data_IF_644954956593
#
_entry.id   IF_644954956593
#
_cell.length_a   1.000
_cell.length_b   1.000
_cell.length_c   1.000
_cell.angle_alpha   90.00
_cell.angle_beta   90.00
_cell.angle_gamma   90.00
#
_symmetry.space_group_name_H-M   'P 1'
#
loop_
_entity.id
_entity.type
_entity.pdbx_description
1 polymer ?
#
# COMPACT_ATOMS: atom_id res chain seq x y z
N UNK A 1 -45.76 10.48 -20.45
CA UNK A 1 -44.43 9.74 -20.28
C UNK A 1 -44.24 8.66 -19.68
N UNK A 2 -45.14 7.84 -18.98
CA UNK A 2 -44.43 7.19 -17.79
C UNK A 2 -44.07 6.07 -17.09
N UNK A 3 -44.71 5.45 -18.03
CA UNK A 3 -45.30 4.03 -18.26
C UNK A 3 -43.71 3.33 -18.84
N UNK A 4 -42.50 4.27 -19.22
CA UNK A 4 -41.44 3.11 -19.54
C UNK A 4 -40.48 2.91 -18.42
N UNK A 5 -40.42 3.51 -17.31
CA UNK A 5 -39.57 3.50 -16.31
C UNK A 5 -40.27 2.09 -15.42
N UNK A 6 -41.36 1.99 -15.36
CA UNK A 6 -42.15 1.04 -14.32
C UNK A 6 -41.82 -0.52 -15.05
N UNK A 7 -41.69 -0.48 -16.48
CA UNK A 7 -41.08 -1.67 -17.42
C UNK A 7 -40.00 -2.01 -16.89
N UNK A 8 -38.82 -0.60 -17.21
CA UNK A 8 -37.74 -1.29 -17.17
C UNK A 8 -37.56 -1.84 -15.72
N UNK A 9 -37.83 -1.23 -14.53
CA UNK A 9 -37.84 -1.84 -13.19
C UNK A 9 -37.77 -3.17 -12.79
N UNK A 10 -39.61 -3.58 -13.86
CA UNK A 10 -39.38 -4.83 -13.88
C UNK A 10 -38.98 -5.73 -14.69
N UNK A 11 -38.84 -5.44 -15.64
CA UNK A 11 -37.51 -6.21 -15.99
C UNK A 11 -36.36 -6.49 -15.72
N UNK A 12 -35.79 -5.48 -14.63
CA UNK A 12 -34.82 -5.60 -13.77
C UNK A 12 -34.50 -5.85 -12.77
N UNK A 13 -36.27 -6.42 -12.06
CA UNK A 13 -36.20 -6.89 -10.71
C UNK A 13 -36.71 -8.75 -11.46
N UNK A 14 -36.97 -8.74 -12.45
CA UNK A 14 -37.08 -10.28 -12.95
C UNK A 14 -35.50 -10.40 -13.41
N UNK A 15 -34.65 -9.99 -13.64
CA UNK A 15 -33.17 -10.38 -14.11
C UNK A 15 -32.89 -10.68 -12.50
N UNK A 16 -32.83 -9.65 -11.26
CA UNK A 16 -32.15 -9.88 -10.45
C UNK A 16 -32.91 -11.27 -9.39
N UNK A 17 -34.41 -11.48 -9.73
CA UNK A 17 -34.97 -12.29 -9.12
C UNK A 17 -34.39 -13.97 -9.81
N UNK A 18 -33.90 -14.04 -11.15
CA UNK A 18 -33.56 -15.42 -11.40
C UNK A 18 -31.98 -15.34 -11.17
N UNK A 19 -31.57 -13.98 -10.28
CA UNK A 19 -29.95 -14.72 -10.30
C UNK A 19 -29.80 -14.86 -8.87
N UNK A 20 -30.58 -15.11 -8.00
CA UNK A 20 -30.82 -15.97 -6.49
C UNK A 20 -29.31 -16.52 -5.92
N UNK A 21 -28.42 -15.79 -6.11
CA UNK A 21 -27.28 -16.64 -5.69
C UNK A 21 -25.87 -15.54 -6.60
N UNK A 22 -25.15 -14.58 -5.82
CA UNK A 22 -23.96 -14.07 -6.21
C UNK A 22 -22.87 -14.99 -6.50
N UNK A 23 -23.07 -15.58 -7.72
CA UNK A 23 -22.17 -16.63 -8.19
C UNK A 23 -20.50 -16.16 -7.85
N UNK A 24 -19.83 -17.30 -7.83
CA UNK A 24 -18.77 -17.49 -6.97
C UNK A 24 -17.33 -16.75 -8.45
N UNK A 25 -18.02 -16.84 -9.77
CA UNK A 25 -17.50 -15.47 -10.52
C UNK A 25 -17.71 -14.60 -10.14
N UNK A 26 -18.72 -13.86 -10.27
CA UNK A 26 -19.21 -12.67 -9.44
C UNK A 26 -17.95 -12.17 -8.41
N UNK A 27 -18.02 -12.85 -7.66
CA UNK A 27 -17.12 -13.03 -6.10
C UNK A 27 -16.25 -12.73 -6.64
N UNK A 28 -15.44 -13.51 -7.06
CA UNK A 28 -14.01 -13.89 -7.89
C UNK A 28 -13.52 -12.76 -8.84
N UNK A 29 -14.58 -12.12 -9.67
CA UNK A 29 -14.22 -10.59 -10.65
C UNK A 29 -14.05 -9.89 -9.42
N UNK A 30 -15.35 -9.60 -8.32
CA UNK A 30 -15.21 -8.16 -7.21
C UNK A 30 -13.54 -8.56 -6.67
N UNK A 31 -13.34 -9.34 -6.17
CA UNK A 31 -11.71 -9.74 -5.46
C UNK A 31 -11.07 -9.37 -6.06
N UNK A 32 -10.98 -9.43 -7.78
CA UNK A 32 -10.06 -9.65 -8.68
C UNK A 32 -9.73 -7.70 -8.69
N UNK A 33 -11.42 -7.39 -8.94
CA UNK A 33 -11.47 -5.73 -9.24
C UNK A 33 -10.99 -5.15 -8.14
N UNK A 34 -11.34 -5.71 -6.82
CA UNK A 34 -10.90 -4.42 -5.33
C UNK A 34 -9.30 -4.90 -5.36
N UNK A 35 -8.85 -6.38 -5.84
CA UNK A 35 -7.20 -6.46 -6.12
C UNK A 35 -6.97 -4.79 -6.68
N UNK A 36 -6.93 -5.00 -7.65
CA UNK A 36 -6.73 -4.06 -9.17
C UNK A 36 -6.47 -2.67 -8.53
N UNK A 37 -7.86 -2.14 -7.71
CA UNK A 37 -7.99 -0.83 -7.14
C UNK A 37 -6.99 -0.58 -5.75
N UNK A 38 -6.48 -1.50 -4.83
CA UNK A 38 -6.27 -1.75 -3.93
C UNK A 38 -4.74 -1.87 -4.24
N UNK A 39 -4.48 -2.37 -5.37
CA UNK A 39 -3.05 -2.09 -5.89
C UNK A 39 -2.79 -0.68 -6.79
N UNK A 40 -2.85 0.41 -6.13
CA UNK A 40 -2.12 1.65 -6.99
C UNK A 40 -0.88 1.57 -6.28
N UNK A 41 -0.37 1.10 -4.82
CA UNK A 41 0.80 0.94 -4.53
C UNK A 41 2.13 0.02 -5.18
N UNK A 42 1.09 -0.76 -5.95
CA UNK A 42 2.47 -1.86 -7.03
C UNK A 42 2.24 -1.10 -8.16
N UNK A 43 1.85 -0.53 -8.84
CA UNK A 43 1.78 -0.13 -10.18
C UNK A 43 2.41 1.02 -10.04
N UNK A 44 2.39 1.87 -8.69
CA UNK A 44 3.16 3.37 -9.39
C UNK A 44 4.54 3.37 -9.28
N UNK A 45 5.59 2.78 -9.57
CA UNK A 45 6.68 3.16 -9.43
C UNK A 45 7.35 4.42 -9.00
N UNK A 46 7.21 4.99 -9.45
CA UNK A 46 6.97 6.80 -8.78
C UNK A 46 7.10 6.72 -6.85
N UNK A 47 6.12 6.35 -6.87
CA UNK A 47 5.82 6.08 -5.01
C UNK A 47 6.77 4.95 -4.67
N UNK A 48 7.07 4.12 -5.10
CA UNK A 48 7.80 2.74 -4.61
C UNK A 48 9.13 3.55 -4.81
N UNK A 49 9.87 4.70 -5.87
CA UNK A 49 11.36 5.12 -5.58
C UNK A 49 11.09 6.55 -5.26
N UNK A 50 10.43 7.51 -4.69
CA UNK A 50 10.16 7.93 -3.54
C UNK A 50 10.32 7.95 -2.39
N UNK A 51 9.48 6.63 -1.94
CA UNK A 51 9.52 5.84 -0.35
C UNK A 51 11.22 5.33 -0.18
N UNK A 52 11.52 5.33 -1.11
CA UNK A 52 12.95 4.23 -1.02
C UNK A 52 14.03 5.43 -0.82
N UNK A 53 13.85 6.24 -1.77
CA UNK A 53 14.40 7.36 -1.37
C UNK A 53 14.51 8.60 -1.02
N UNK A 54 13.17 8.55 0.02
CA UNK A 54 13.24 9.25 1.75
C UNK A 54 13.62 8.35 2.78
N UNK A 55 13.67 7.21 2.46
CA UNK A 55 14.12 6.35 3.39
C UNK A 55 15.39 6.24 3.26
N UNK A 56 15.88 6.14 2.53
CA UNK A 56 17.41 5.71 2.45
C UNK A 56 18.20 7.38 2.65
N UNK A 57 17.51 8.28 2.64
CA UNK A 57 17.99 9.95 2.74
C UNK A 57 18.18 9.80 4.15
N UNK A 58 17.00 9.41 4.78
CA UNK A 58 16.81 9.53 6.14
C UNK A 58 18.12 8.93 7.16
N UNK A 59 18.20 7.43 6.56
CA UNK A 59 19.25 6.42 7.30
C UNK A 59 20.69 7.54 7.15
N UNK A 60 21.05 7.84 5.96
CA UNK A 60 22.27 9.08 5.69
C UNK A 60 22.59 10.08 6.68
N UNK A 61 21.37 10.84 6.42
CA UNK A 61 20.97 11.97 7.39
C UNK A 61 21.13 11.85 8.73
N UNK A 62 20.52 10.47 9.65
CA UNK A 62 20.36 10.46 11.00
C UNK A 62 22.12 9.84 11.07
N UNK A 63 22.81 9.13 10.49
CA UNK A 63 24.14 8.71 10.29
C UNK A 63 25.13 9.86 10.19
N UNK A 64 25.09 10.28 9.50
CA UNK A 64 26.34 11.76 9.59
C UNK A 64 25.56 12.54 10.02
N UNK A 65 24.38 13.16 10.75
CA UNK A 65 24.03 13.72 11.58
C UNK A 65 24.84 12.97 13.16
N UNK A 66 24.56 11.87 13.40
CA UNK A 66 25.08 11.55 14.59
C UNK A 66 26.67 11.58 14.68
N UNK A 67 27.38 11.43 13.63
CA UNK A 67 28.82 11.51 13.25
C UNK A 67 29.48 13.16 13.95
N UNK A 68 28.43 13.94 13.11
CA UNK A 68 28.58 15.68 13.43
C UNK A 68 28.39 15.77 14.95
N UNK A 69 27.39 15.29 15.55
CA UNK A 69 26.90 15.57 17.08
C UNK A 69 27.45 14.97 17.73
N UNK A 70 28.53 14.01 17.54
CA UNK A 70 29.35 13.15 18.66
C UNK A 70 30.87 13.79 18.36
N UNK A 71 31.24 14.16 17.12
CA UNK A 71 32.09 14.63 16.81
C UNK A 71 32.77 16.19 16.96
N UNK A 72 31.72 16.55 17.40
CA UNK A 72 31.32 18.24 17.75
C UNK A 72 31.20 18.21 19.33
N UNK A 73 30.26 17.59 20.08
CA UNK A 73 30.46 17.73 21.66
C UNK A 73 30.66 16.97 22.17
N UNK A 74 31.20 15.86 21.39
CA UNK A 74 32.01 14.11 22.43
C UNK A 74 30.22 13.52 23.24
N UNK A 75 29.45 14.11 22.82
CA UNK A 75 28.50 13.72 23.65
C UNK A 75 27.55 12.48 22.95
N UNK A 76 26.88 11.38 23.62
CA UNK A 76 26.52 10.02 23.14
C UNK A 76 25.11 10.49 22.03
N UNK A 77 25.20 10.09 21.00
CA UNK A 77 23.93 9.85 20.15
C UNK A 77 22.75 9.71 20.76
N UNK A 78 21.68 11.23 20.52
CA UNK A 78 20.59 10.75 21.22
C UNK A 78 19.58 9.40 20.49
N UNK A 79 19.34 9.01 21.27
CA UNK A 79 18.66 7.50 21.17
C UNK A 79 17.67 7.82 20.51
N UNK A 80 16.60 8.88 20.05
CA UNK A 80 16.24 9.11 19.48
C UNK A 80 16.32 9.27 17.31
N UNK A 81 17.21 9.75 17.47
CA UNK A 81 18.02 9.73 15.42
C UNK A 81 18.97 7.52 15.79
N UNK A 82 19.19 7.25 16.86
CA UNK A 82 19.50 5.47 16.59
C UNK A 82 18.03 5.46 16.33
N UNK A 83 17.27 5.31 16.80
CA UNK A 83 15.63 5.16 16.88
C UNK A 83 14.90 5.05 15.57
N UNK A 84 15.37 6.41 14.50
CA UNK A 84 14.82 6.79 13.77
C UNK A 84 15.48 5.69 12.55
N UNK A 85 17.20 5.62 12.44
CA UNK A 85 17.59 5.08 11.40
C UNK A 85 17.29 3.85 11.77
N UNK A 86 17.17 3.20 12.67
CA UNK A 86 16.73 1.43 12.84
C UNK A 86 15.66 1.32 12.20
N UNK A 87 14.62 2.02 12.46
CA UNK A 87 13.31 2.44 11.72
C UNK A 87 13.16 2.16 10.40
N UNK A 88 14.33 3.21 9.64
CA UNK A 88 13.84 3.32 8.57
C UNK A 88 15.15 1.90 7.85
N UNK A 89 15.81 1.37 8.23
CA UNK A 89 16.45 0.07 7.62
C UNK A 89 15.58 -1.28 7.60
N UNK A 90 14.65 -0.92 9.36
CA UNK A 90 13.97 -2.13 9.25
C UNK A 90 12.96 -1.80 7.90
N UNK A 91 12.42 -1.01 7.65
CA UNK A 91 11.45 -0.76 6.88
C UNK A 91 12.13 -0.83 5.19
N UNK A 92 13.03 -0.93 5.15
CA UNK A 92 13.50 -1.50 3.66
C UNK A 92 14.44 -2.29 3.87
N UNK A 93 14.14 -3.37 4.56
CA UNK A 93 14.74 -4.71 4.94
C UNK A 93 12.93 -5.51 4.65
N UNK A 94 12.02 -4.61 4.72
CA UNK A 94 10.79 -5.28 4.75
C UNK A 94 10.20 -4.88 3.61
N UNK A 95 10.90 -3.66 2.54
CA UNK A 95 10.52 -3.57 1.13
C UNK A 95 11.27 -4.77 0.12
N UNK A 96 12.23 -4.83 0.69
CA UNK A 96 13.20 -5.76 -0.34
C UNK A 96 12.64 -7.57 0.38
N UNK A 97 12.35 -7.81 1.48
CA UNK A 97 12.46 -9.42 1.62
C UNK A 97 11.00 -9.77 0.76
N UNK A 98 11.53 -11.17 0.38
CA UNK A 98 10.79 -11.96 -0.61
C UNK A 98 9.40 -12.01 0.01
N UNK A 99 8.43 -12.25 -0.93
CA UNK A 99 6.93 -12.48 0.04
C UNK A 99 6.95 -14.12 0.37
N UNK A 100 6.39 -14.85 1.18
CA UNK A 100 6.52 -16.23 1.85
C UNK A 100 5.44 -16.52 1.16
N UNK A 101 5.78 -17.44 0.09
CA UNK A 101 4.58 -17.60 -1.17
C UNK A 101 5.30 -18.22 -2.46
N UNK A 102 5.90 -17.32 -3.02
CA UNK A 102 6.97 -17.85 -4.46
C UNK A 102 7.88 -18.76 -3.53
N UNK A 103 7.65 -20.52 -3.78
CA UNK A 103 8.59 -21.40 -3.82
C UNK A 103 7.71 -22.43 -4.86
#
# INVERSE_FOLDING_TARGET
>A
MTNNKVKIMQDTMKIIEGESGISQDTKDQLLNNLQKVLTPLQTDKWVYRLVVGFLGFTVLVTVVGGLILNGKTGSAIPEGIIALGSAAVGALAGLIAPSPGSR
#
